data_IF_332787966407
#
_entry.id   IF_332787966407
#
_cell.length_a   1.000
_cell.length_b   1.000
_cell.length_c   1.000
_cell.angle_alpha   90.00
_cell.angle_beta   90.00
_cell.angle_gamma   90.00
#
_symmetry.space_group_name_H-M   'P 1'
#
loop_
_entity.id
_entity.type
_entity.pdbx_description
1 polymer ?
#
# COMPACT_ATOMS: atom_id res chain seq x y z
N UNK A 1 22.50 -37.83 12.68
CA UNK A 1 21.09 -37.41 12.98
C UNK A 1 21.08 -35.78 13.01
N UNK A 2 20.86 -35.08 12.37
CA UNK A 2 20.81 -33.74 12.17
C UNK A 2 19.62 -33.00 12.01
N UNK A 3 19.66 -32.81 13.33
CA UNK A 3 18.05 -31.59 13.53
C UNK A 3 18.16 -30.61 12.68
N UNK A 4 17.68 -30.75 11.03
CA UNK A 4 17.10 -29.53 10.86
C UNK A 4 16.12 -28.61 11.47
N UNK A 5 16.50 -27.56 12.36
CA UNK A 5 15.60 -26.55 12.77
C UNK A 5 14.43 -26.01 11.52
N UNK A 6 13.29 -26.70 11.93
CA UNK A 6 12.30 -25.68 10.57
C UNK A 6 12.11 -24.36 11.27
N UNK A 7 12.90 -23.37 10.76
CA UNK A 7 12.32 -22.00 11.04
C UNK A 7 11.30 -21.80 11.28
N UNK A 8 10.30 -21.16 11.80
CA UNK A 8 9.22 -20.52 11.68
C UNK A 8 9.11 -19.77 10.53
N UNK A 9 7.67 -19.95 9.87
CA UNK A 9 8.02 -18.88 8.84
C UNK A 9 7.76 -17.28 9.35
N UNK A 10 9.27 -16.78 9.90
CA UNK A 10 9.32 -15.24 9.74
C UNK A 10 8.93 -14.48 9.00
N UNK A 11 8.26 -13.97 8.70
CA UNK A 11 7.64 -12.66 7.84
C UNK A 11 9.54 -11.90 7.98
N UNK A 12 9.99 -11.80 7.39
CA UNK A 12 10.36 -11.00 6.65
C UNK A 12 10.48 -9.33 6.92
N UNK A 13 11.35 -8.90 8.69
CA UNK A 13 11.24 -8.12 9.16
C UNK A 13 11.22 -7.03 8.11
N UNK A 14 10.49 -5.78 8.26
CA UNK A 14 10.26 -4.36 7.78
C UNK A 14 12.10 -3.47 7.24
N UNK A 15 12.95 -4.57 8.31
CA UNK A 15 14.34 -3.93 8.34
C UNK A 15 15.23 -4.79 6.97
N UNK A 16 14.72 -6.34 6.90
CA UNK A 16 15.31 -7.32 6.30
C UNK A 16 15.03 -6.66 5.15
N UNK A 17 13.86 -6.29 4.73
CA UNK A 17 13.71 -6.19 3.25
C UNK A 17 14.11 -4.63 2.57
N UNK A 18 14.16 -4.06 3.59
CA UNK A 18 15.14 -2.65 3.12
C UNK A 18 16.35 -3.00 2.67
N UNK A 19 17.22 -3.81 4.08
CA UNK A 19 18.89 -4.75 3.07
C UNK A 19 18.88 -4.99 1.92
N UNK A 20 17.68 -5.53 1.81
CA UNK A 20 17.39 -6.60 0.13
C UNK A 20 17.17 -5.65 -0.95
N UNK A 21 16.29 -4.98 -0.61
CA UNK A 21 16.12 -3.82 -1.83
C UNK A 21 16.87 -2.63 -1.85
N UNK A 22 17.38 -2.43 -0.99
CA UNK A 22 17.85 -0.99 -0.80
C UNK A 22 16.82 0.35 -0.46
N UNK A 23 15.70 -0.32 -0.40
CA UNK A 23 14.85 0.99 -0.22
C UNK A 23 14.56 0.95 1.49
N UNK A 24 13.80 2.20 1.59
CA UNK A 24 13.62 2.22 3.29
C UNK A 24 12.04 1.26 3.37
N UNK A 25 11.90 0.19 3.40
CA UNK A 25 10.40 -0.34 3.39
C UNK A 25 9.49 0.87 4.72
N UNK A 26 8.45 1.02 4.01
CA UNK A 26 7.27 1.66 4.46
C UNK A 26 6.03 0.80 4.48
N UNK A 27 5.85 0.48 5.24
CA UNK A 27 4.26 -0.51 5.57
C UNK A 27 3.39 0.22 4.87
N UNK A 28 2.67 -0.69 3.94
CA UNK A 28 1.73 -0.08 3.44
C UNK A 28 0.65 0.67 4.17
N UNK A 29 0.11 1.69 3.59
CA UNK A 29 -1.58 2.34 4.71
C UNK A 29 -2.39 1.34 4.22
N UNK A 30 -3.22 0.89 5.55
CA UNK A 30 -4.51 0.21 5.23
C UNK A 30 -5.25 0.69 5.93
N UNK A 31 -6.85 0.06 5.46
CA UNK A 31 -8.02 0.67 5.83
C UNK A 31 -8.97 -0.67 5.92
N UNK A 32 -9.85 -1.03 7.05
CA UNK A 32 -10.62 -1.71 7.02
C UNK A 32 -12.35 -1.44 6.78
N UNK A 33 -13.00 -2.41 6.13
CA UNK A 33 -14.02 -2.24 5.63
C UNK A 33 -14.79 -3.58 6.54
N UNK A 34 -15.53 -2.89 7.41
CA UNK A 34 -16.60 -4.29 8.18
C UNK A 34 -18.05 -3.99 7.97
N UNK A 35 -18.36 -4.44 8.62
CA UNK A 35 -20.04 -5.31 8.28
C UNK A 35 -20.53 -6.07 8.55
N UNK A 36 -22.15 -6.82 8.64
CA UNK A 36 -22.23 -7.74 9.15
C UNK A 36 -22.78 -8.45 7.54
N UNK A 37 -22.97 -9.78 7.66
CA UNK A 37 -22.80 -10.77 6.61
C UNK A 37 -23.97 -10.70 5.48
N UNK A 38 -23.59 -10.25 4.44
CA UNK A 38 -24.55 -9.68 3.20
C UNK A 38 -24.58 -8.03 3.12
N UNK A 39 -24.13 -7.26 4.22
CA UNK A 39 -24.59 -5.92 4.09
C UNK A 39 -23.80 -5.04 2.78
N UNK A 40 -22.99 -6.29 1.59
CA UNK A 40 -22.62 -5.70 0.47
C UNK A 40 -21.63 -5.26 0.23
N UNK A 41 -20.41 -5.46 0.97
CA UNK A 41 -18.81 -4.95 1.54
C UNK A 41 -18.07 -5.34 0.09
N UNK A 42 -18.06 -7.02 -0.05
CA UNK A 42 -17.72 -6.83 -1.71
C UNK A 42 -17.81 -6.51 -2.69
N UNK A 43 -19.31 -5.86 -3.12
CA UNK A 43 -19.95 -5.55 -4.21
C UNK A 43 -19.30 -3.86 -3.97
N UNK A 44 -19.28 -3.14 -3.25
CA UNK A 44 -18.58 -2.01 -2.93
C UNK A 44 -16.92 -2.06 -3.23
N UNK A 45 -16.65 -2.87 -2.21
CA UNK A 45 -14.98 -2.91 -2.54
C UNK A 45 -14.23 -3.19 -3.79
N UNK A 46 -15.20 -4.15 -4.73
CA UNK A 46 -14.66 -4.20 -5.96
C UNK A 46 -14.66 -3.25 -6.71
N UNK A 47 -15.75 -2.17 -6.58
CA UNK A 47 -16.56 -0.93 -7.53
C UNK A 47 -14.80 0.02 -6.78
N UNK A 48 -15.05 0.20 -5.21
CA UNK A 48 -13.97 1.42 -4.61
C UNK A 48 -12.49 0.67 -5.19
N UNK A 49 -12.32 -0.34 -5.63
CA UNK A 49 -10.71 -1.02 -5.89
C UNK A 49 -10.71 -0.72 -7.43
N UNK A 50 -11.60 -0.73 -8.31
CA UNK A 50 -11.55 -0.50 -9.76
C UNK A 50 -11.34 0.84 -9.93
N UNK A 51 -11.90 1.90 -9.10
CA UNK A 51 -12.13 3.51 -9.18
C UNK A 51 -10.34 3.73 -8.49
N UNK A 52 -10.20 2.95 -7.87
CA UNK A 52 -8.66 3.49 -7.02
C UNK A 52 -7.83 3.60 -8.31
N UNK A 53 -7.93 2.00 -8.74
CA UNK A 53 -6.73 1.34 -10.02
C UNK A 53 -6.61 2.38 -11.21
N UNK A 54 -8.18 2.84 -11.83
CA UNK A 54 -8.01 3.52 -12.73
C UNK A 54 -7.67 4.91 -12.59
N UNK A 55 -7.15 5.57 -11.23
CA UNK A 55 -6.82 6.87 -11.08
C UNK A 55 -5.62 6.39 -10.69
N UNK A 56 -4.32 5.22 -10.92
CA UNK A 56 -3.41 5.10 -11.21
C UNK A 56 -2.84 4.45 -9.73
N UNK A 57 -3.75 3.93 -9.08
CA UNK A 57 -2.74 3.34 -7.70
C UNK A 57 -2.58 2.19 -7.72
N UNK A 58 -1.91 1.63 -7.12
CA UNK A 58 -1.30 0.23 -6.65
C UNK A 58 -1.97 0.13 -4.89
N UNK A 59 -3.07 -1.37 -5.34
CA UNK A 59 -3.97 -1.31 -4.23
C UNK A 59 -3.65 -2.69 -4.30
N UNK A 60 -3.46 -2.88 -2.70
CA UNK A 60 -3.48 -4.60 -2.20
C UNK A 60 -4.55 -4.82 -1.51
N UNK A 61 -5.44 -6.03 -1.11
CA UNK A 61 -6.39 -6.19 -0.26
C UNK A 61 -6.11 -7.44 0.09
N UNK A 62 -6.71 -7.31 1.71
CA UNK A 62 -7.01 -8.76 2.12
C UNK A 62 -8.55 -8.91 2.23
N UNK A 63 -8.80 -10.20 2.45
CA UNK A 63 -9.90 -10.46 2.69
C UNK A 63 -10.31 -11.67 4.01
N UNK A 64 -10.61 -10.88 5.36
CA UNK A 64 -11.35 -11.83 6.33
C UNK A 64 -11.88 -13.00 6.07
N UNK A 65 -11.89 -14.26 6.43
CA UNK A 65 -12.96 -15.01 6.79
C UNK A 65 -13.16 -15.52 7.90
N UNK A 66 -14.24 -15.35 8.89
CA UNK A 66 -14.75 -15.54 9.90
C UNK A 66 -14.79 -17.08 10.58
N UNK A 67 -14.69 -18.19 9.52
CA UNK A 67 -14.95 -19.08 9.61
C UNK A 67 -13.62 -20.07 9.28
N UNK A 68 -13.61 -21.70 10.53
CA UNK A 68 -12.84 -22.29 9.80
C UNK A 68 -12.61 -23.04 8.42
N UNK A 69 -13.59 -23.04 7.80
CA UNK A 69 -14.06 -24.12 6.73
C UNK A 69 -13.65 -23.24 5.19
N UNK A 70 -12.70 -22.41 5.10
CA UNK A 70 -12.21 -21.95 4.45
C UNK A 70 -11.45 -22.40 3.35
N UNK A 71 -11.35 -22.95 2.30
CA UNK A 71 -10.78 -23.30 1.15
C UNK A 71 -10.88 -22.56 -0.16
N UNK A 72 -10.03 -22.26 -0.85
CA UNK A 72 -9.20 -21.59 -1.72
C UNK A 72 -9.28 -22.48 -2.74
N UNK A 73 -8.44 -23.68 -2.66
CA UNK A 73 -8.18 -24.86 -2.90
C UNK A 73 -9.18 -25.53 -4.37
N UNK A 74 -8.65 -25.92 -4.71
CA UNK A 74 -9.76 -26.80 -6.18
C UNK A 74 -9.84 -28.58 -5.79
N UNK A 75 -10.76 -29.12 -5.15
CA UNK A 75 -10.40 -30.43 -4.90
C UNK A 75 -10.12 -31.17 -6.38
N UNK A 76 -9.08 -32.17 -6.02
CA UNK A 76 -8.71 -32.72 -7.35
C UNK A 76 -7.32 -32.64 -8.28
N UNK A 77 -6.70 -31.19 -7.68
CA UNK A 77 -5.75 -30.65 -8.62
C UNK A 77 -4.74 -30.81 -7.83
N UNK A 78 -3.51 -30.51 -8.38
CA UNK A 78 -2.28 -30.87 -8.09
C UNK A 78 -1.99 -30.21 -6.73
N UNK A 79 -1.94 -29.05 -6.26
CA UNK A 79 -1.96 -28.41 -5.02
C UNK A 79 -2.67 -29.17 -4.09
N UNK A 80 -3.97 -28.90 -4.17
CA UNK A 80 -4.91 -29.53 -3.43
C UNK A 80 -4.54 -30.83 -2.92
N UNK A 81 -4.05 -32.01 -3.89
CA UNK A 81 -3.25 -33.01 -3.57
C UNK A 81 -2.15 -33.31 -2.46
N UNK A 82 -1.00 -31.89 -3.11
CA UNK A 82 -0.15 -32.15 -1.82
C UNK A 82 -0.31 -31.73 -0.92
N UNK A 83 -1.35 -30.19 -0.25
CA UNK A 83 -2.32 -30.13 0.95
C UNK A 83 -2.60 -31.55 1.72
N UNK A 84 -3.47 -32.62 0.58
CA UNK A 84 -4.16 -34.09 1.55
C UNK A 84 -2.91 -34.96 1.07
N UNK A 85 -1.79 -35.00 1.28
CA UNK A 85 -0.45 -35.70 1.64
C UNK A 85 0.17 -35.04 2.38
N UNK A 86 -0.35 -33.85 2.99
CA UNK A 86 0.09 -32.90 4.59
C UNK A 86 1.16 -32.39 4.23
N UNK A 87 1.91 -31.62 2.89
CA UNK A 87 2.38 -30.34 2.72
C UNK A 87 1.25 -28.72 3.42
N UNK A 88 1.98 -28.68 4.29
CA UNK A 88 1.61 -27.25 5.08
C UNK A 88 1.85 -25.99 4.50
N UNK A 89 2.63 -25.90 3.07
CA UNK A 89 3.10 -24.54 2.45
C UNK A 89 2.55 -25.19 1.24
N UNK A 90 1.83 -24.65 0.28
CA UNK A 90 2.06 -25.02 -1.23
C UNK A 90 2.02 -23.79 -1.94
N UNK A 91 2.65 -23.59 -3.02
CA UNK A 91 3.58 -22.35 -3.71
C UNK A 91 2.94 -22.81 -5.11
N UNK A 92 2.07 -22.41 -5.95
CA UNK A 92 1.87 -22.24 -6.94
C UNK A 92 1.99 -20.68 -7.83
N UNK A 93 2.89 -20.88 -9.37
CA UNK A 93 3.69 -20.18 -9.60
C UNK A 93 3.28 -20.10 -11.40
N UNK A 94 3.47 -19.29 -11.74
CA UNK A 94 3.70 -18.72 -13.52
C UNK A 94 4.52 -17.38 -13.22
N UNK A 95 4.47 -17.70 -14.87
CA UNK A 95 5.31 -16.11 -15.34
C UNK A 95 5.03 -15.02 -14.95
N UNK A 96 3.41 -14.85 -14.43
CA UNK A 96 2.89 -13.53 -14.37
C UNK A 96 2.15 -13.93 -12.47
N UNK A 97 2.16 -14.73 -12.08
CA UNK A 97 0.89 -14.73 -10.83
C UNK A 97 1.49 -16.31 -10.39
N UNK A 98 1.55 -16.02 -8.81
CA UNK A 98 1.67 -16.48 -7.61
C UNK A 98 0.66 -17.02 -6.52
N UNK A 99 0.08 -17.98 -6.47
CA UNK A 99 -0.47 -17.97 -4.88
C UNK A 99 0.18 -18.84 -4.10
N UNK A 100 -0.46 -18.81 -2.66
CA UNK A 100 0.89 -19.38 -1.68
C UNK A 100 -0.92 -19.90 -0.90
N UNK A 101 -0.94 -21.22 -0.44
CA UNK A 101 -2.03 -21.60 0.42
C UNK A 101 -0.80 -22.53 1.91
N UNK A 102 -0.67 -21.50 3.21
CA UNK A 102 -0.16 -21.97 4.05
C UNK A 102 -1.32 -22.56 5.15
N UNK A 103 -1.07 -23.38 6.04
CA UNK A 103 -1.68 -24.31 6.72
C UNK A 103 -1.51 -23.44 8.19
N UNK A 104 -2.44 -22.50 8.45
CA UNK A 104 -2.13 -21.68 10.21
C UNK A 104 -2.27 -22.75 11.28
N UNK A 105 -1.30 -22.31 12.30
CA UNK A 105 -1.84 -23.29 14.03
C UNK A 105 -2.83 -22.45 14.31
N UNK A 106 -2.75 -20.71 14.57
CA UNK A 106 -3.39 -19.86 15.06
C UNK A 106 -3.61 -18.56 13.69
N UNK A 107 -4.74 -17.74 13.99
CA UNK A 107 -4.99 -16.85 13.18
C UNK A 107 -3.44 -15.98 13.04
N UNK A 108 -3.58 -15.61 11.95
CA UNK A 108 -2.04 -14.22 11.73
C UNK A 108 -2.87 -12.89 12.08
N UNK A 109 -2.17 -11.99 12.78
CA UNK A 109 -2.60 -10.42 13.06
C UNK A 109 -3.03 -9.60 11.68
N UNK A 110 -3.52 -8.75 11.60
CA UNK A 110 -3.55 -7.85 10.44
C UNK A 110 -2.63 -7.38 9.63
N UNK A 111 -2.20 -7.08 10.69
CA UNK A 111 -0.62 -6.26 10.56
C UNK A 111 0.43 -6.85 9.74
N UNK A 112 0.58 -8.31 10.69
CA UNK A 112 1.28 -9.17 10.38
C UNK A 112 1.32 -9.24 8.56
N UNK A 113 -0.04 -9.73 8.04
CA UNK A 113 -0.53 -10.01 6.79
C UNK A 113 -0.34 -8.50 6.06
N UNK A 114 -0.63 -7.51 6.50
CA UNK A 114 -0.26 -6.07 5.72
C UNK A 114 1.18 -5.70 5.68
N UNK A 115 2.30 -6.12 6.58
CA UNK A 115 3.55 -5.90 6.96
C UNK A 115 4.21 -7.32 6.00
N UNK A 116 3.70 -8.42 5.42
CA UNK A 116 4.41 -9.05 4.59
C UNK A 116 4.19 -9.12 3.10
N UNK A 117 2.83 -7.97 2.46
CA UNK A 117 2.96 -7.49 1.31
C UNK A 117 3.55 -6.93 0.87
N UNK A 118 3.58 -7.39 -0.63
CA UNK A 118 4.49 -5.87 -1.37
C UNK A 118 4.01 -4.13 -1.11
N UNK A 119 4.60 -3.61 -1.12
CA UNK A 119 4.53 -1.57 -1.16
C UNK A 119 3.31 -1.90 -1.95
N UNK A 120 1.83 -1.30 -1.37
CA UNK A 120 0.49 -0.66 -1.64
C UNK A 120 0.95 0.81 -1.43
N UNK A 121 0.37 1.68 -2.65
CA UNK A 121 -0.14 2.50 -2.34
C UNK A 121 -1.51 3.10 -0.84
N UNK A 122 -2.34 1.61 -1.03
CA UNK A 122 -3.08 1.34 0.05
C UNK A 122 -3.71 0.06 0.40
N UNK A 123 -3.75 -0.26 0.89
CA UNK A 123 -4.59 -2.00 1.09
C UNK A 123 -5.73 -1.77 1.98
N UNK A 124 -6.67 -2.38 0.87
CA UNK A 124 -7.91 -2.53 1.86
C UNK A 124 -8.38 -4.02 1.91
N UNK A 125 -8.80 -3.17 3.60
CA UNK A 125 -9.05 -5.11 4.04
C UNK A 125 -10.78 -5.20 4.69
N UNK A 126 -11.39 -6.02 3.90
CA UNK A 126 -12.32 -6.81 4.33
C UNK A 126 -12.76 -7.77 5.29
N UNK A 127 -13.11 -6.73 6.31
CA UNK A 127 -13.25 -7.95 7.89
C UNK A 127 -12.31 -7.10 8.98
N UNK A 128 -11.93 -8.12 9.71
CA UNK A 128 -10.48 -7.79 10.51
C UNK A 128 -11.16 -6.58 11.65
N UNK A 129 -12.59 -6.51 12.39
CA UNK A 129 -12.93 -5.38 13.24
C UNK A 129 -11.83 -4.92 13.99
N UNK A 130 -10.98 -6.29 14.47
CA UNK A 130 -11.02 -5.98 15.93
C UNK A 130 -8.90 -5.40 15.66
N UNK A 131 -8.33 -5.55 14.46
CA UNK A 131 -7.16 -5.30 14.14
C UNK A 131 -6.47 -4.05 14.48
N UNK A 132 -7.21 -3.22 15.06
CA UNK A 132 -6.32 -1.63 14.95
C UNK A 132 -6.33 -1.12 14.17
N UNK A 133 -6.75 -1.24 12.84
CA UNK A 133 -7.00 -0.29 12.16
C UNK A 133 -8.19 0.56 11.79
N UNK A 134 -8.00 1.83 10.99
CA UNK A 134 -8.99 2.58 11.00
C UNK A 134 -10.32 1.82 10.31
N UNK A 135 -11.16 1.93 10.67
CA UNK A 135 -12.49 1.04 10.30
C UNK A 135 -13.74 2.03 9.93
N UNK A 136 -14.24 1.96 8.33
CA UNK A 136 -15.21 2.23 7.56
C UNK A 136 -16.40 1.01 7.81
N UNK A 137 -17.42 1.64 8.34
CA UNK A 137 -18.62 0.77 9.24
C UNK A 137 -19.50 0.63 7.57
N UNK A 138 -20.17 -0.57 7.11
CA UNK A 138 -20.95 -0.56 5.97
C UNK A 138 -22.51 -1.22 6.66
N UNK A 139 -23.46 -0.45 6.06
CA UNK A 139 -24.84 -0.39 7.30
C UNK A 139 -25.54 -0.49 5.95
N UNK A 140 -26.31 -1.55 5.69
CA UNK A 140 -27.52 -1.92 4.51
C UNK A 140 -29.09 -2.11 5.01
N UNK A 141 -30.29 -1.33 4.46
CA UNK A 141 -31.50 -1.31 4.99
C UNK A 141 -31.89 -2.77 5.00
N UNK A 142 -31.48 -3.33 4.11
CA UNK A 142 -31.69 -4.43 3.13
C UNK A 142 -31.33 -5.57 3.86
N UNK A 143 -30.61 -5.79 4.38
CA UNK A 143 -30.25 -6.40 5.41
C UNK A 143 -30.26 -6.44 7.12
N UNK A 144 -31.40 -7.18 7.67
CA UNK A 144 -31.74 -7.41 9.34
C UNK A 144 -31.00 -7.29 10.20
N UNK A 145 -29.76 -7.92 9.68
CA UNK A 145 -28.23 -7.81 10.34
C UNK A 145 -27.53 -6.94 10.93
N UNK A 146 -27.92 -5.72 9.93
CA UNK A 146 -27.59 -3.78 10.11
C UNK A 146 -28.74 -3.43 11.00
N UNK A 147 -29.28 -3.62 10.59
CA UNK A 147 -30.34 -2.62 12.00
C UNK A 147 -29.79 -2.31 13.21
N UNK A 148 -29.43 -3.28 14.24
CA UNK A 148 -29.28 -2.92 15.49
C UNK A 148 -27.60 -2.46 15.35
N UNK A 149 -27.13 -2.72 14.15
CA UNK A 149 -25.75 -2.25 14.62
C UNK A 149 -25.86 -0.71 13.99
N UNK A 150 -27.05 -0.25 13.26
CA UNK A 150 -27.25 0.99 12.66
C UNK A 150 -27.96 1.84 14.01
N UNK A 151 -28.39 1.45 15.12
CA UNK A 151 -29.30 1.31 16.35
C UNK A 151 -28.01 1.60 17.10
N UNK A 152 -27.34 1.22 17.14
CA UNK A 152 -25.87 1.22 17.79
C UNK A 152 -25.03 2.55 17.94
N UNK A 153 -24.99 2.60 16.20
CA UNK A 153 -24.47 3.94 16.08
C UNK A 153 -25.14 4.95 15.94
N UNK A 154 -25.87 5.20 15.73
CA UNK A 154 -27.05 6.16 15.60
C UNK A 154 -27.24 7.12 17.27
N UNK A 155 -27.07 5.78 18.58
CA UNK A 155 -27.31 6.32 19.75
C UNK A 155 -25.95 6.49 20.23
N UNK A 156 -24.71 5.86 20.16
CA UNK A 156 -23.10 5.92 20.82
C UNK A 156 -22.21 6.30 20.00
N UNK A 157 -22.48 6.34 18.66
CA UNK A 157 -21.60 6.76 17.54
C UNK A 157 -20.23 5.43 17.17
N UNK A 158 -21.03 4.36 17.40
CA UNK A 158 -20.12 2.99 18.04
C UNK A 158 -20.61 1.60 17.44
N UNK A 159 -19.53 0.95 16.81
CA UNK A 159 -20.74 -0.56 16.09
C UNK A 159 -19.76 -1.65 17.31
N UNK A 160 -20.51 -2.36 17.77
CA UNK A 160 -19.57 -3.41 18.74
C UNK A 160 -18.49 -3.19 19.48
N UNK A 161 -18.49 -1.47 19.54
CA UNK A 161 -17.61 -0.93 20.74
C UNK A 161 -16.14 -0.20 19.64
N UNK A 162 -16.08 -0.27 18.99
CA UNK A 162 -15.68 0.45 17.49
C UNK A 162 -15.94 2.00 16.98
N UNK A 163 -15.47 2.72 16.99
CA UNK A 163 -15.66 3.51 16.30
C UNK A 163 -15.25 4.58 15.17
N UNK A 164 -16.33 4.22 14.17
CA UNK A 164 -15.68 4.14 12.60
C UNK A 164 -15.34 5.55 12.13
N UNK A 165 -14.03 5.75 11.38
CA UNK A 165 -13.83 6.55 10.70
C UNK A 165 -14.49 7.28 9.65
N UNK A 166 -14.91 6.59 9.33
CA UNK A 166 -16.26 6.95 7.91
C UNK A 166 -17.87 5.59 8.00
N UNK A 167 -18.79 6.42 7.54
CA UNK A 167 -19.88 4.94 7.24
C UNK A 167 -20.09 5.31 5.78
N UNK A 168 -20.57 4.17 5.50
CA UNK A 168 -21.18 4.22 4.06
C UNK A 168 -22.49 2.88 4.51
N UNK A 169 -23.49 3.84 3.92
CA UNK A 169 -25.34 3.26 4.25
C UNK A 169 -25.84 4.12 3.15
N UNK A 170 -27.19 3.54 3.01
CA UNK A 170 -28.26 3.57 2.61
C UNK A 170 -29.49 4.31 3.60
N UNK A 171 -29.15 4.28 4.58
CA UNK A 171 -30.37 4.28 5.89
C UNK A 171 -30.22 6.01 6.10
N UNK A 172 -30.68 6.91 6.17
CA UNK A 172 -30.93 8.65 6.33
C UNK A 172 -30.91 8.57 8.21
N UNK A 173 -31.17 7.84 8.69
CA UNK A 173 -30.72 7.92 10.03
C UNK A 173 -29.15 7.74 10.90
N UNK A 174 -28.52 6.90 9.88
CA UNK A 174 -26.89 6.75 9.78
C UNK A 174 -26.32 8.02 8.96
N UNK A 175 -26.86 8.64 8.44
CA UNK A 175 -26.26 9.59 7.69
C UNK A 175 -26.05 11.05 8.43
N UNK A 176 -27.42 11.60 9.28
CA UNK A 176 -28.51 12.24 10.25
C UNK A 176 -27.29 11.90 11.77
N UNK A 177 -26.58 10.44 11.66
CA UNK A 177 -25.92 10.78 12.90
C UNK A 177 -24.71 10.97 13.06
N UNK A 178 -23.99 10.09 11.57
CA UNK A 178 -22.84 11.01 10.72
C UNK A 178 -22.78 12.21 11.34
N UNK A 179 -23.29 13.08 10.47
CA UNK A 179 -23.53 14.47 10.63
C UNK A 179 -23.49 15.19 12.19
N UNK A 180 -24.22 14.60 12.75
CA UNK A 180 -23.65 15.32 14.14
C UNK A 180 -22.95 14.55 15.01
N UNK A 181 -22.09 14.18 14.07
CA UNK A 181 -20.78 13.47 14.94
C UNK A 181 -19.51 14.23 14.35
N UNK A 182 -19.63 14.58 12.82
CA UNK A 182 -18.48 14.79 12.44
C UNK A 182 -18.02 14.05 11.41
N UNK A 183 -18.25 12.84 11.64
CA UNK A 183 -17.75 11.60 11.08
C UNK A 183 -18.70 11.53 9.33
N UNK A 184 -17.09 11.17 8.46
CA UNK A 184 -17.88 11.30 6.80
C UNK A 184 -18.71 10.60 6.90
N UNK A 185 -19.55 10.50 5.54
CA UNK A 185 -20.56 9.23 5.63
C UNK A 185 -21.22 9.52 4.13
N UNK A 186 -20.75 7.92 3.47
CA UNK A 186 -21.24 8.28 1.68
C UNK A 186 -22.69 6.69 1.78
N UNK A 187 -23.46 6.94 0.61
CA UNK A 187 -24.01 5.79 0.19
C UNK A 187 -23.62 5.20 -0.68
N UNK A 188 -24.05 3.79 -0.75
CA UNK A 188 -23.24 2.48 -1.07
C UNK A 188 -23.37 2.92 -2.78
N UNK A 189 -23.71 4.03 -3.59
CA UNK A 189 -23.27 4.40 -4.49
C UNK A 189 -22.39 5.33 -5.04
N UNK A 190 -21.95 5.86 -3.97
CA UNK A 190 -20.89 7.21 -4.15
C UNK A 190 -19.75 6.51 -3.77
N UNK A 191 -19.43 5.83 -4.66
CA UNK A 191 -18.31 5.27 -5.06
C UNK A 191 -16.87 6.59 -5.27
N UNK A 192 -16.99 7.35 -5.85
CA UNK A 192 -16.33 8.39 -6.43
C UNK A 192 -15.70 9.05 -5.30
N UNK A 193 -16.72 9.69 -4.36
CA UNK A 193 -16.79 9.80 -2.80
C UNK A 193 -16.11 9.00 -1.83
N UNK A 194 -16.19 8.11 -1.43
CA UNK A 194 -15.57 7.43 -0.73
C UNK A 194 -14.03 7.00 -1.73
N UNK A 195 -13.90 7.12 -2.61
CA UNK A 195 -12.34 7.28 -3.28
C UNK A 195 -11.41 7.98 -3.15
N UNK A 196 -12.27 9.48 -3.53
CA UNK A 196 -11.56 10.68 -2.79
C UNK A 196 -11.25 10.16 -1.28
N UNK A 197 -12.35 9.96 -0.20
CA UNK A 197 -11.76 10.07 1.15
C UNK A 197 -10.93 9.24 1.21
N UNK A 198 -10.68 8.23 0.30
CA UNK A 198 -9.17 7.19 0.71
C UNK A 198 -8.31 7.82 0.09
N UNK A 199 -8.21 8.80 -1.02
CA UNK A 199 -7.09 8.85 -0.98
C UNK A 199 -6.39 10.13 -0.68
N UNK A 200 -7.34 11.34 -0.06
CA UNK A 200 -7.03 12.02 1.00
C UNK A 200 -6.70 11.47 2.41
N UNK A 201 -6.99 10.55 2.76
CA UNK A 201 -6.97 9.96 4.56
C UNK A 201 -5.78 9.16 4.18
N UNK A 202 -5.61 8.24 3.44
CA UNK A 202 -4.90 6.97 3.37
C UNK A 202 -3.56 6.94 2.04
N UNK A 203 -3.82 7.38 0.90
CA UNK A 203 -2.88 6.83 0.16
C UNK A 203 -1.90 7.80 0.05
N UNK A 204 -0.41 6.77 0.22
CA UNK A 204 0.11 8.05 0.27
C UNK A 204 1.34 9.09 -0.82
N UNK A 205 1.13 10.14 -0.29
CA UNK A 205 2.02 10.96 -1.61
C UNK A 205 3.17 10.34 -1.83
N UNK A 206 3.57 10.53 -3.66
CA UNK A 206 4.83 9.73 -3.92
C UNK A 206 5.99 11.25 -3.81
N UNK A 207 6.80 10.75 -3.12
CA UNK A 207 7.76 11.39 -3.29
C UNK A 207 8.86 11.60 -4.26
N UNK A 208 8.40 12.64 -5.29
CA UNK A 208 9.77 13.01 -6.03
C UNK A 208 10.83 13.69 -5.89
N UNK A 209 11.79 13.65 -5.61
CA UNK A 209 13.21 14.25 -5.10
C UNK A 209 14.08 14.80 -6.68
N UNK A 210 13.61 16.22 -6.67
CA UNK A 210 14.55 16.63 -7.21
C UNK A 210 15.66 17.24 -7.24
N UNK A 211 17.04 16.83 -8.14
CA UNK A 211 18.31 16.97 -8.08
C UNK A 211 18.79 18.12 -8.59
N UNK A 212 18.84 19.45 -8.37
CA UNK A 212 19.78 20.51 -9.51
C UNK A 212 21.20 20.30 -9.76
N UNK A 213 21.35 19.68 -10.68
CA UNK A 213 22.91 18.93 -11.06
C UNK A 213 23.25 20.04 -12.48
N UNK A 214 22.57 20.86 -12.90
CA UNK A 214 22.38 22.32 -13.62
C UNK A 214 23.09 23.90 -12.96
N UNK A 215 24.15 23.89 -13.13
CA UNK A 215 25.30 24.96 -13.05
C UNK A 215 26.74 25.26 -13.28
N UNK A 216 27.12 26.43 -13.17
CA UNK A 216 28.44 27.09 -13.86
C UNK A 216 29.15 27.39 -12.99
N UNK A 217 30.19 26.23 -12.20
CA UNK A 217 31.08 26.16 -11.42
C UNK A 217 31.94 26.62 -11.56
N UNK A 218 31.50 28.45 -11.60
CA UNK A 218 32.76 29.42 -12.20
C UNK A 218 34.20 29.41 -10.91
N UNK A 219 33.95 29.17 -9.63
CA UNK A 219 34.67 29.21 -8.42
C UNK A 219 35.43 27.64 -8.53
N UNK A 220 35.07 26.72 -9.26
CA UNK A 220 35.34 25.76 -8.74
C UNK A 220 36.20 24.96 -10.51
N UNK A 221 35.98 25.84 -11.76
CA UNK A 221 36.03 25.36 -12.67
C UNK A 221 36.17 24.41 -13.39
N UNK A 222 34.85 23.32 -12.93
CA UNK A 222 34.60 22.17 -13.18
C UNK A 222 32.84 22.10 -12.60
N UNK A 223 32.25 20.69 -13.62
CA UNK A 223 31.08 21.38 -13.38
C UNK A 223 30.80 20.30 -11.57
N UNK A 224 30.46 20.50 -10.55
CA UNK A 224 29.86 20.31 -9.19
C UNK A 224 29.61 18.69 -9.35
N UNK A 225 28.83 18.42 -10.41
CA UNK A 225 28.25 17.00 -10.29
C UNK A 225 28.92 15.74 -10.90
N UNK A 226 30.36 16.39 -11.27
CA UNK A 226 31.21 15.35 -11.77
C UNK A 226 32.80 15.40 -10.81
N UNK A 227 32.74 16.11 -10.18
CA UNK A 227 33.80 16.41 -9.31
C UNK A 227 34.07 15.18 -7.95
N UNK A 228 35.00 14.42 -8.65
CA UNK A 228 35.28 13.47 -7.74
C UNK A 228 35.29 13.32 -6.14
N UNK A 229 34.57 12.92 -5.35
CA UNK A 229 34.27 12.40 -4.26
C UNK A 229 34.57 11.48 -3.63
N UNK A 230 35.42 10.72 -2.55
CA UNK A 230 35.94 9.77 -2.27
C UNK A 230 36.13 8.41 -3.86
N UNK A 231 37.21 8.97 -4.54
CA UNK A 231 36.63 8.19 -5.77
C UNK A 231 35.44 7.76 -6.86
N UNK A 232 34.62 9.02 -6.72
CA UNK A 232 33.60 8.60 -7.17
C UNK A 232 32.43 10.06 -7.51
N UNK A 233 32.11 10.29 -8.80
CA UNK A 233 30.99 11.89 -8.84
C UNK A 233 30.52 12.06 -7.32
N UNK A 234 30.55 13.10 -7.19
CA UNK A 234 29.83 13.59 -6.24
C UNK A 234 27.78 13.37 -6.44
N UNK A 235 27.63 13.71 -7.47
CA UNK A 235 26.29 13.64 -7.64
C UNK A 235 25.69 11.83 -7.73
N UNK A 236 26.90 11.02 -8.11
CA UNK A 236 26.61 9.30 -8.10
C UNK A 236 26.04 9.26 -6.22
N UNK A 237 26.44 9.48 -5.39
CA UNK A 237 26.71 9.90 -3.86
C UNK A 237 25.73 10.48 -3.72
N UNK A 238 24.99 11.23 -3.91
CA UNK A 238 23.80 12.29 -3.45
C UNK A 238 22.86 11.47 -3.92
N UNK A 239 22.30 10.87 -5.43
CA UNK A 239 21.35 10.02 -6.15
C UNK A 239 21.08 8.39 -5.30
N UNK A 240 22.60 7.90 -4.82
CA UNK A 240 22.32 6.67 -4.17
C UNK A 240 21.80 6.81 -3.23
N UNK A 241 21.87 7.67 -2.05
CA UNK A 241 21.77 8.50 -0.96
C UNK A 241 19.84 8.78 -0.68
N UNK A 242 19.82 9.47 -1.34
CA UNK A 242 18.10 9.89 -1.59
C UNK A 242 17.38 8.71 -2.09
N UNK A 243 17.91 8.04 -3.00
CA UNK A 243 16.71 7.19 -3.72
C UNK A 243 16.22 6.32 -2.95
N UNK A 244 17.09 5.83 -1.87
CA UNK A 244 15.83 4.77 -0.79
C UNK A 244 14.93 5.75 -0.16
N UNK A 245 14.90 6.83 0.14
CA UNK A 245 13.48 7.25 0.50
C UNK A 245 12.57 8.06 -0.57
N UNK A 246 12.76 8.14 -1.98
CA UNK A 246 12.51 8.17 -2.81
C UNK A 246 11.52 7.44 -3.55
N UNK A 247 10.36 7.77 -3.97
CA UNK A 247 9.66 6.99 -5.22
C UNK A 247 10.22 7.62 -6.72
N UNK A 248 10.63 8.72 -6.90
CA UNK A 248 11.01 8.73 -8.20
C UNK A 248 12.38 10.11 -7.75
N UNK A 249 13.02 9.85 -8.54
CA UNK A 249 14.52 11.05 -8.99
C UNK A 249 14.35 11.39 -9.82
N UNK A 250 14.12 13.06 -9.74
CA UNK A 250 14.68 13.43 -10.91
C UNK A 250 15.99 14.64 -10.97
N UNK A 251 16.94 14.47 -12.14
CA UNK A 251 17.93 15.50 -12.23
C UNK A 251 17.63 16.43 -13.12
N UNK A 252 17.81 17.43 -12.78
CA UNK A 252 17.90 18.68 -13.83
C UNK A 252 19.06 19.37 -14.22
N UNK A 253 19.45 18.88 -15.39
CA UNK A 253 20.87 19.94 -15.95
C UNK A 253 20.40 19.51 -17.69
N UNK A 254 21.83 21.17 -17.73
CA UNK A 254 21.77 21.47 -19.68
C UNK A 254 22.62 20.28 -19.98
N UNK A 255 23.40 19.27 -18.93
CA UNK A 255 24.72 18.93 -19.82
C UNK A 255 24.35 17.56 -19.62
N UNK A 256 23.46 16.66 -20.07
CA UNK A 256 23.08 15.72 -19.31
C UNK A 256 24.00 14.27 -20.38
N UNK A 257 24.55 14.48 -21.61
CA UNK A 257 25.77 13.72 -21.88
C UNK A 257 26.82 13.53 -20.92
N UNK A 258 27.15 14.26 -20.36
CA UNK A 258 28.19 14.86 -18.81
C UNK A 258 27.87 13.12 -17.74
N UNK A 259 26.43 13.36 -17.62
CA UNK A 259 25.98 12.64 -16.50
C UNK A 259 25.27 11.17 -16.57
N UNK A 260 25.83 10.61 -18.36
CA UNK A 260 25.67 9.02 -18.46
C UNK A 260 26.02 8.65 -17.61
N UNK A 261 27.10 8.29 -16.50
CA UNK A 261 27.32 7.18 -15.80
C UNK A 261 25.85 7.20 -14.91
N UNK A 262 24.85 7.97 -14.57
CA UNK A 262 24.10 7.91 -13.76
C UNK A 262 23.22 7.02 -14.08
N UNK A 263 22.91 6.50 -15.60
CA UNK A 263 22.00 5.17 -16.09
C UNK A 263 22.77 3.85 -15.58
N UNK A 264 23.62 3.74 -15.07
CA UNK A 264 24.48 2.81 -14.85
C UNK A 264 24.11 2.61 -13.59
N UNK A 265 23.42 2.97 -12.38
CA UNK A 265 23.25 3.27 -11.11
C UNK A 265 22.37 2.08 -10.83
N UNK A 266 22.62 0.52 -10.13
CA UNK A 266 21.72 0.17 -9.28
C UNK A 266 20.64 1.25 -8.09
N UNK A 267 19.79 1.66 -8.44
CA UNK A 267 18.90 2.37 -7.32
C UNK A 267 17.71 1.89 -7.60
N UNK A 268 16.90 2.07 -6.36
CA UNK A 268 15.30 1.63 -5.82
C UNK A 268 14.46 1.84 -6.74
N UNK A 269 14.58 3.08 -7.25
CA UNK A 269 13.86 4.23 -7.85
C UNK A 269 13.93 3.92 -8.87
N UNK A 270 12.99 4.83 -10.04
CA UNK A 270 13.12 5.69 -11.31
C UNK A 270 13.82 7.06 -11.39
N UNK A 271 14.99 6.73 -11.89
CA UNK A 271 15.77 8.17 -12.05
C UNK A 271 15.65 8.99 -13.61
N UNK A 272 15.33 10.19 -13.74
CA UNK A 272 14.61 10.87 -14.97
C UNK A 272 16.29 12.11 -15.32
N UNK A 273 16.71 11.89 -16.02
CA UNK A 273 17.23 13.23 -16.23
C UNK A 273 16.09 14.11 -17.34
N UNK A 274 16.52 15.55 -16.43
CA UNK A 274 15.04 16.52 -17.23
C UNK A 274 16.23 17.88 -17.53
N UNK A 275 16.13 18.54 -19.04
CA UNK A 275 16.87 19.35 -19.31
C UNK A 275 16.17 20.78 -18.66
N UNK A 276 17.37 21.84 -18.21
CA UNK A 276 17.03 23.31 -17.49
C UNK A 276 15.28 23.77 -18.28
N UNK A 277 14.77 24.10 -17.92
CA UNK A 277 13.41 25.15 -18.84
C UNK A 277 14.31 26.30 -19.92
N UNK A 278 15.51 26.81 -19.13
CA UNK A 278 16.29 28.29 -19.61
C UNK A 278 17.55 28.10 -19.64
N UNK A 279 17.76 28.93 -20.77
CA UNK A 279 19.47 28.54 -21.09
C UNK A 279 20.22 30.09 -20.32
N UNK A 280 19.88 30.36 -19.69
CA UNK A 280 20.18 31.57 -18.49
C UNK A 280 19.69 31.13 -17.05
N UNK A 281 20.87 31.11 -16.51
CA UNK A 281 21.06 30.15 -14.95
C UNK A 281 20.54 30.88 -13.85
N UNK A 282 19.81 30.51 -12.75
CA UNK A 282 20.26 30.74 -11.37
C UNK A 282 18.95 29.48 -10.78
N UNK A 283 19.01 29.94 -9.52
CA UNK A 283 18.78 28.55 -8.26
C UNK A 283 17.12 28.17 -9.02
N UNK A 284 16.58 28.96 -9.52
CA UNK A 284 15.07 29.25 -9.37
C UNK A 284 14.60 28.73 -11.11
N UNK A 285 15.49 28.09 -11.59
CA UNK A 285 15.08 27.93 -13.21
C UNK A 285 15.48 26.26 -13.07
N UNK A 286 15.76 25.34 -12.65
CA UNK A 286 15.93 23.88 -12.75
C UNK A 286 14.73 23.42 -11.93
#
# INVERSE_FOLDING_TARGET
>A
MNKVSLGAASGESSEERAKRDGRIHRPSPAVAFVGRHNSGKTTLLVRVIAELVSRGFDIGSIKHHGHCDFDIDVPGKDSYRHREAGSRDVVVVSPTRMARITELNHEIECDDIVSSMPDHDLVIVEGFRQSGLDVIEVLRSGNDRDLPAAEEYCEIGTVRGVSPVAVVSNMESVHAAAKRRGTPSFSLEDIEGIADFLQAVYVRPKLTVAIQAGGESRRMGQSKATVPFLGEPLLTRIVERVACAADELVVTTNEASRLGFLGDLDIPCPLKLVPDSFEKRGSLQG
#
